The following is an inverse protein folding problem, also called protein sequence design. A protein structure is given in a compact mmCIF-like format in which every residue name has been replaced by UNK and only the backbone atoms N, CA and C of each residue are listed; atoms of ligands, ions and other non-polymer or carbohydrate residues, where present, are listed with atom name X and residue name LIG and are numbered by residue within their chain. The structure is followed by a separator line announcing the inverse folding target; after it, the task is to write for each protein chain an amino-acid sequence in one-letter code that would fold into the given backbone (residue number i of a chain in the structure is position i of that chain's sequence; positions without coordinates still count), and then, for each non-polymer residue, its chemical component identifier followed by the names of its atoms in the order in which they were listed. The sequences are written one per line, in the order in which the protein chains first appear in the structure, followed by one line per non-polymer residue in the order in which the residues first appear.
data_IF_049849715472
#
_entry.id   IF_049849715472
#
_cell.length_a   1.000
_cell.length_b   1.000
_cell.length_c   1.000
_cell.angle_alpha   90.00
_cell.angle_beta   90.00
_cell.angle_gamma   90.00
#
_symmetry.space_group_name_H-M   'P 1'
#
loop_
_entity.id
_entity.type
_entity.pdbx_description
1 polymer ?
#
# COMPACT_ATOMS: atom_id res chain seq x y z
N UNK A 1 -11.98 9.23 45.09
CA UNK A 1 -10.44 9.44 44.32
C UNK A 1 -11.43 8.91 43.22
N UNK A 2 -11.74 9.92 42.24
CA UNK A 2 -13.43 9.44 40.85
C UNK A 2 -13.20 10.22 39.89
N UNK A 3 -12.43 9.26 39.14
CA UNK A 3 -12.99 9.31 37.48
C UNK A 3 -12.63 10.40 36.62
N UNK A 4 -11.61 10.32 35.89
CA UNK A 4 -11.45 11.32 34.59
C UNK A 4 -12.69 11.38 33.85
N UNK A 5 -13.74 11.80 34.25
CA UNK A 5 -14.44 12.05 32.56
C UNK A 5 -14.04 12.64 31.27
N UNK A 6 -12.88 11.80 30.36
CA UNK A 6 -12.72 12.66 29.54
C UNK A 6 -14.24 12.67 28.23
N UNK A 7 -15.18 13.86 27.99
CA UNK A 7 -15.88 13.80 26.91
C UNK A 7 -15.09 14.53 26.13
N UNK A 8 -15.40 14.43 24.94
CA UNK A 8 -14.72 14.74 23.69
C UNK A 8 -13.63 14.32 23.05
N UNK A 9 -13.37 12.69 22.72
CA UNK A 9 -13.29 12.46 21.69
C UNK A 9 -13.69 13.36 20.41
N UNK A 10 -13.43 14.30 20.26
CA UNK A 10 -13.69 14.88 18.56
C UNK A 10 -13.22 14.28 17.47
N UNK A 11 -13.63 13.03 16.80
CA UNK A 11 -13.27 12.73 15.19
C UNK A 11 -13.08 13.50 14.68
N UNK A 12 -11.80 13.93 14.16
CA UNK A 12 -11.82 14.72 13.14
C UNK A 12 -12.28 14.50 11.90
N UNK A 13 -13.04 15.64 11.06
CA UNK A 13 -14.10 14.95 9.80
C UNK A 13 -13.33 13.87 8.86
N UNK A 14 -14.06 13.34 9.00
CA UNK A 14 -14.02 11.55 8.41
C UNK A 14 -13.69 11.96 6.63
N UNK A 15 -12.77 12.06 6.19
CA UNK A 15 -12.35 12.03 4.56
C UNK A 15 -12.89 10.56 4.22
N UNK A 16 -13.84 10.81 3.42
CA UNK A 16 -14.72 9.56 3.30
C UNK A 16 -14.01 8.55 2.16
N UNK A 17 -12.74 8.04 2.35
CA UNK A 17 -11.52 7.53 1.58
C UNK A 17 -10.40 7.14 2.14
N UNK A 18 -10.19 6.85 3.26
CA UNK A 18 -9.34 6.32 3.54
C UNK A 18 -9.88 4.98 4.26
N UNK A 19 -9.09 3.60 3.85
CA UNK A 19 -8.91 2.37 4.53
C UNK A 19 -9.08 2.45 5.99
N UNK A 20 -10.44 1.85 6.27
CA UNK A 20 -10.44 1.67 7.85
C UNK A 20 -9.30 1.61 8.64
N UNK A 21 -8.44 0.49 8.34
CA UNK A 21 -7.28 -0.07 9.12
C UNK A 21 -6.06 1.73 8.47
N UNK A 22 -6.22 2.42 8.17
CA UNK A 22 -5.23 3.64 8.11
C UNK A 22 -6.22 4.64 9.04
N UNK A 23 -7.31 4.78 9.08
CA UNK A 23 -7.71 5.66 10.12
C UNK A 23 -7.20 4.96 11.61
N UNK A 24 -7.60 4.01 12.00
CA UNK A 24 -7.46 3.74 12.97
C UNK A 24 -5.99 3.81 13.28
N UNK A 25 -4.72 3.74 12.71
CA UNK A 25 -3.34 3.53 12.87
C UNK A 25 -3.43 5.24 13.35
N UNK A 26 -3.68 5.98 12.71
CA UNK A 26 -3.83 7.67 12.38
C UNK A 26 -4.20 7.66 13.47
N UNK A 27 -5.26 7.23 14.42
CA UNK A 27 -5.60 7.84 15.99
C UNK A 27 -5.23 6.90 16.79
N UNK A 28 -4.76 5.73 16.60
CA UNK A 28 -3.52 5.59 17.58
C UNK A 28 -2.38 6.34 17.80
N UNK A 29 -1.71 6.66 16.76
CA UNK A 29 -0.72 7.71 16.27
C UNK A 29 -0.58 9.01 17.20
N UNK A 30 -2.27 9.48 16.80
CA UNK A 30 -2.89 11.18 17.50
C UNK A 30 -2.36 10.83 18.97
N UNK A 31 -3.03 9.59 19.07
CA UNK A 31 -3.12 9.53 21.20
C UNK A 31 -1.82 9.42 21.79
N UNK A 32 -0.89 8.08 21.36
CA UNK A 32 0.56 8.70 21.42
C UNK A 32 1.33 9.46 21.92
N UNK A 33 0.96 10.52 20.53
CA UNK A 33 1.65 11.83 20.36
C UNK A 33 0.89 12.87 21.52
N UNK A 34 0.00 12.94 21.58
CA UNK A 34 -1.10 12.98 22.65
C UNK A 34 0.00 12.97 24.41
N UNK A 35 -0.38 11.93 24.48
CA UNK A 35 0.15 11.22 25.82
C UNK A 35 1.86 11.39 25.84
N UNK A 36 2.37 11.47 24.77
CA UNK A 36 4.45 12.22 24.99
C UNK A 36 4.48 13.66 24.76
N UNK A 37 3.26 14.16 24.24
CA UNK A 37 3.60 15.70 24.73
C UNK A 37 2.87 16.39 25.93
N UNK A 38 2.80 15.41 27.21
CA UNK A 38 2.27 15.87 28.35
C UNK A 38 0.59 16.22 28.50
N UNK A 39 -0.13 15.31 27.48
CA UNK A 39 -1.60 15.59 27.39
C UNK A 39 -2.38 16.63 27.74
N UNK A 40 -1.52 18.19 26.27
CA UNK A 40 -2.01 19.44 26.68
C UNK A 40 -3.49 19.50 25.82
N UNK A 41 -3.88 19.56 26.28
CA UNK A 41 -5.59 20.06 25.60
C UNK A 41 -5.49 20.84 24.83
N UNK A 42 -6.19 21.14 23.53
CA UNK A 42 -6.14 22.16 22.60
C UNK A 42 -4.75 21.74 21.53
N UNK A 43 -4.36 20.38 21.38
CA UNK A 43 -3.41 20.62 20.45
C UNK A 43 -3.80 18.93 19.61
N UNK A 44 -4.94 18.59 19.75
CA UNK A 44 -6.14 17.53 19.02
C UNK A 44 -5.93 17.70 17.78
N UNK A 45 -5.52 18.47 16.84
CA UNK A 45 -5.97 18.09 15.51
C UNK A 45 -4.42 18.93 15.10
N UNK A 46 -3.42 19.26 15.46
CA UNK A 46 -1.66 19.22 15.11
C UNK A 46 -1.16 17.72 15.96
N UNK A 47 -1.47 17.20 17.11
CA UNK A 47 -1.48 15.77 17.12
C UNK A 47 -1.61 14.70 15.99
N UNK A 48 -3.17 14.87 15.59
CA UNK A 48 -3.82 14.39 14.71
C UNK A 48 -3.45 14.54 12.87
N UNK A 49 -2.62 15.60 12.86
CA UNK A 49 -2.42 16.40 11.45
C UNK A 49 -0.76 15.60 10.93
N UNK A 50 -0.08 15.70 12.55
CA UNK A 50 1.62 15.00 12.94
C UNK A 50 1.09 13.41 12.40
N UNK A 51 0.42 12.46 13.62
CA UNK A 51 0.00 11.04 13.33
C UNK A 51 -0.50 10.88 11.48
N UNK A 52 -0.82 11.83 10.74
CA UNK A 52 -1.50 11.62 9.45
C UNK A 52 -0.26 11.60 8.59
N UNK A 53 0.74 12.48 9.35
CA UNK A 53 1.87 12.56 8.36
C UNK A 53 2.87 11.44 8.30
N UNK A 54 3.21 11.23 10.03
CA UNK A 54 4.05 9.91 9.79
C UNK A 54 3.98 8.58 9.20
N UNK A 55 1.84 8.09 9.67
CA UNK A 55 1.48 6.97 9.20
C UNK A 55 1.39 7.49 7.45
N UNK A 56 1.02 7.94 6.76
CA UNK A 56 1.29 8.07 5.35
C UNK A 56 2.55 7.56 4.97
N UNK A 57 3.53 8.61 5.40
CA UNK A 57 4.87 7.84 5.14
C UNK A 57 5.58 7.12 5.91
N UNK A 58 4.90 6.50 6.47
CA UNK A 58 5.26 4.92 6.84
C UNK A 58 4.82 3.75 5.71
N UNK A 59 3.50 4.34 5.36
CA UNK A 59 2.84 3.54 4.22
C UNK A 59 3.33 3.98 3.02
N UNK A 60 4.04 4.69 2.83
CA UNK A 60 4.69 5.51 0.97
C UNK A 60 6.22 4.54 1.72
N UNK A 61 6.70 4.04 2.92
CA UNK A 61 8.04 3.64 3.24
C UNK A 61 7.96 1.93 3.23
N UNK A 62 6.67 1.84 3.69
CA UNK A 62 6.35 0.31 3.21
C UNK A 62 6.19 0.09 1.99
N UNK A 63 6.94 -0.85 1.42
CA UNK A 63 7.32 -1.15 -0.09
C UNK A 63 5.88 -1.34 -1.00
N UNK A 64 5.46 -0.15 -1.69
CA UNK A 64 3.57 -0.47 -2.04
C UNK A 64 3.56 -1.11 -2.49
N UNK A 65 2.88 -2.34 -1.70
CA UNK A 65 2.23 -3.31 -1.69
C UNK A 65 2.81 -4.81 -2.49
N UNK A 66 4.23 -4.38 -2.51
CA UNK A 66 5.11 -5.64 -3.45
C UNK A 66 3.97 -6.45 -4.79
N UNK A 67 3.83 -5.46 -5.46
CA UNK A 67 2.50 -5.59 -7.03
C UNK A 67 3.25 -6.48 -7.80
N UNK A 68 3.25 -7.82 -7.45
CA UNK A 68 3.80 -9.01 -8.73
C UNK A 68 3.46 -9.56 -9.36
N UNK A 69 3.75 -9.99 -10.67
CA UNK A 69 2.93 -11.33 -11.55
C UNK A 69 4.00 -12.50 -11.82
N UNK A 70 3.08 -13.83 -11.68
CA UNK A 70 4.64 -14.51 -11.71
C UNK A 70 3.40 -15.69 -13.06
N UNK A 71 4.60 -15.39 -13.83
CA UNK A 71 4.58 -16.04 -14.98
C UNK A 71 5.34 -17.13 -15.34
N UNK A 72 4.91 -17.81 -15.87
CA UNK A 72 5.53 -19.48 -16.14
C UNK A 72 6.12 -19.59 -17.74
N UNK A 73 7.20 -19.89 -17.96
CA UNK A 73 7.62 -19.86 -18.98
C UNK A 73 8.44 -21.14 -19.25
N UNK A 74 8.35 -22.34 -19.92
CA UNK A 74 9.06 -23.33 -19.99
C UNK A 74 9.23 -24.24 -18.87
N UNK A 75 8.30 -23.83 -18.03
CA UNK A 75 8.14 -24.47 -16.40
C UNK A 75 8.93 -23.63 -15.45
N UNK A 76 10.01 -22.79 -15.79
CA UNK A 76 10.77 -21.89 -14.85
C UNK A 76 9.68 -20.85 -14.72
N UNK A 77 9.61 -20.18 -13.46
CA UNK A 77 8.55 -18.96 -12.97
C UNK A 77 9.46 -17.73 -12.59
N UNK A 78 8.38 -17.10 -13.05
CA UNK A 78 9.51 -15.66 -13.22
C UNK A 78 8.54 -14.93 -12.29
N UNK A 79 9.04 -14.18 -11.22
CA UNK A 79 8.02 -13.11 -10.33
C UNK A 79 8.63 -11.86 -10.66
N UNK A 80 7.92 -11.06 -11.56
CA UNK A 80 8.30 -9.46 -11.95
C UNK A 80 7.14 -8.62 -11.02
N UNK A 81 7.96 -7.57 -10.04
CA UNK A 81 7.43 -6.79 -9.47
C UNK A 81 7.27 -5.94 -10.19
N UNK A 82 5.84 -4.77 -10.25
CA UNK A 82 5.52 -3.94 -10.99
C UNK A 82 5.33 -2.76 -10.09
N UNK A 83 5.39 -1.06 -10.88
CA UNK A 83 4.87 -0.41 -9.75
C UNK A 83 2.88 -0.05 -10.11
N UNK A 84 2.39 -0.05 -9.08
CA UNK A 84 1.19 -0.10 -8.81
C UNK A 84 0.84 1.44 -9.46
N UNK A 85 1.71 2.46 -9.32
CA UNK A 85 1.10 3.45 -9.89
C UNK A 85 1.53 3.80 -11.67
N UNK A 86 2.07 2.82 -11.91
CA UNK A 86 2.58 3.46 -13.79
C UNK A 86 1.91 2.01 -14.24
N UNK A 87 0.99 1.27 -13.71
CA UNK A 87 0.90 0.09 -14.02
C UNK A 87 -0.36 0.16 -15.32
N UNK A 88 -0.99 1.31 -15.75
CA UNK A 88 -1.83 1.69 -16.61
C UNK A 88 -3.41 1.15 -16.19
N UNK A 89 -3.72 1.10 -14.61
CA UNK A 89 -4.79 0.02 -14.23
C UNK A 89 -4.59 -1.04 -14.17
N UNK A 90 -3.58 -1.95 -14.28
CA UNK A 90 -3.55 -3.47 -14.06
C UNK A 90 -3.74 -3.91 -12.90
N UNK A 91 -4.92 -4.53 -12.13
CA UNK A 91 -5.49 -5.31 -11.29
C UNK A 91 -5.19 -6.70 -11.24
N UNK A 92 -4.72 -6.74 -10.17
CA UNK A 92 -4.00 -8.57 -9.83
C UNK A 92 -5.17 -9.49 -9.94
N UNK A 93 -5.11 -10.63 -11.09
CA UNK A 93 -6.43 -11.62 -11.77
C UNK A 93 -6.68 -11.10 -12.60
N UNK A 94 -7.03 -9.80 -13.54
CA UNK A 94 -7.02 -9.51 -14.68
C UNK A 94 -5.88 -10.58 -15.75
N UNK A 95 -4.77 -10.96 -15.39
CA UNK A 95 -4.12 -12.00 -16.27
C UNK A 95 -4.91 -12.92 -15.43
N UNK A 96 -5.88 -13.80 -16.18
CA UNK A 96 -6.40 -14.45 -15.31
C UNK A 96 -4.96 -15.99 -15.22
N UNK A 97 -5.54 -16.43 -13.75
CA UNK A 97 -4.76 -17.64 -13.44
C UNK A 97 -4.52 -18.56 -14.71
N UNK A 98 -3.46 -18.92 -14.93
CA UNK A 98 -3.23 -19.83 -16.45
C UNK A 98 -3.30 -19.62 -17.61
N UNK A 99 -3.64 -18.54 -17.93
CA UNK A 99 -3.90 -17.72 -19.14
C UNK A 99 -2.47 -17.70 -19.88
N UNK A 100 -2.82 -17.79 -20.78
CA UNK A 100 -1.68 -17.71 -22.11
C UNK A 100 -1.22 -16.39 -22.77
N UNK A 101 -0.38 -15.50 -22.00
CA UNK A 101 -0.14 -14.06 -22.37
C UNK A 101 1.41 -14.16 -23.07
N UNK A 102 1.34 -13.28 -23.96
CA UNK A 102 2.91 -13.20 -24.81
C UNK A 102 3.40 -12.56 -23.63
N UNK A 103 4.70 -12.90 -23.75
CA UNK A 103 5.75 -12.13 -22.50
C UNK A 103 6.81 -11.60 -23.46
N UNK A 104 7.57 -10.76 -23.14
CA UNK A 104 8.82 -10.15 -23.49
C UNK A 104 9.37 -10.25 -22.51
N UNK A 105 11.05 -10.60 -22.55
CA UNK A 105 12.45 -10.16 -21.32
C UNK A 105 13.05 -9.45 -22.38
N UNK A 106 13.67 -8.65 -21.53
CA UNK A 106 14.88 -7.43 -22.27
C UNK A 106 15.69 -7.64 -20.81
N UNK A 107 16.49 -7.86 -20.44
CA UNK A 107 17.50 -7.70 -19.47
C UNK A 107 16.94 -8.55 -17.81
N UNK A 108 16.74 -7.29 -17.22
CA UNK A 108 16.30 -8.00 -15.75
C UNK A 108 14.75 -7.09 -15.49
N UNK A 109 14.08 -7.28 -17.07
CA UNK A 109 12.55 -6.48 -17.10
C UNK A 109 11.94 -7.48 -17.82
N UNK A 110 10.53 -7.69 -17.45
CA UNK A 110 9.73 -8.55 -18.44
C UNK A 110 8.21 -7.44 -18.40
N UNK A 111 8.11 -7.94 -19.53
CA UNK A 111 6.70 -7.11 -20.58
C UNK A 111 5.85 -8.23 -20.63
N UNK A 112 4.54 -7.77 -19.96
CA UNK A 112 3.67 -8.87 -20.08
C UNK A 112 2.23 -8.05 -21.02
N UNK A 113 2.08 -9.07 -21.82
CA UNK A 113 0.97 -8.00 -23.00
C UNK A 113 -0.08 -8.60 -22.53
N UNK A 114 -0.84 -7.40 -21.77
CA UNK A 114 -2.40 -7.68 -21.56
C UNK A 114 -3.32 -8.02 -22.38
N UNK A 115 -4.69 -8.03 -22.09
CA UNK A 115 -5.41 -8.41 -23.06
C UNK A 115 -5.97 -7.05 -23.41
N UNK A 116 -6.19 -6.15 -22.76
CA UNK A 116 -6.58 -4.57 -23.70
C UNK A 116 -5.49 -3.86 -24.47
N UNK A 117 -4.32 -4.96 -25.02
CA UNK A 117 -3.47 -4.64 -25.94
C UNK A 117 -2.16 -3.96 -25.29
N UNK A 118 -2.34 -3.36 -23.73
CA UNK A 118 -1.18 -2.81 -23.48
C UNK A 118 0.16 -3.49 -22.76
N UNK A 119 1.00 -2.80 -22.57
CA UNK A 119 2.52 -3.98 -22.30
C UNK A 119 2.40 -3.97 -20.33
N UNK A 120 2.36 -4.32 -19.45
CA UNK A 120 2.63 -4.23 -18.36
C UNK A 120 4.37 -4.57 -17.66
N UNK A 121 4.82 -3.81 -17.91
CA UNK A 121 6.44 -3.65 -17.48
C UNK A 121 6.61 -4.09 -16.01
N UNK A 122 7.43 -5.16 -16.02
CA UNK A 122 7.95 -5.58 -14.47
C UNK A 122 9.17 -6.02 -14.43
N UNK A 123 9.49 -5.73 -13.26
CA UNK A 123 11.61 -6.13 -13.02
C UNK A 123 11.40 -7.30 -12.43
N UNK A 124 12.19 -8.44 -12.76
CA UNK A 124 12.41 -9.64 -12.76
C UNK A 124 13.37 -9.87 -10.99
N UNK A 125 12.39 -9.79 -9.93
CA UNK A 125 13.53 -9.79 -8.79
C UNK A 125 13.32 -11.27 -8.29
N UNK A 126 12.53 -12.14 -9.02
CA UNK A 126 13.15 -13.75 -8.69
C UNK A 126 12.68 -14.73 -9.91
N UNK A 127 13.31 -15.82 -10.04
CA UNK A 127 13.75 -17.09 -10.93
C UNK A 127 13.59 -18.16 -9.75
N UNK A 128 12.59 -18.90 -10.46
CA UNK A 128 12.52 -20.42 -9.67
C UNK A 128 12.43 -21.06 -10.83
N UNK A 129 13.63 -22.19 -11.05
CA UNK A 129 12.99 -23.49 -11.66
C UNK A 129 12.41 -24.76 -10.88
N UNK A 130 11.24 -24.97 -11.49
CA UNK A 130 10.48 -25.86 -10.96
C UNK A 130 11.00 -27.05 -11.38
#
# INVERSE_FOLDING_TARGET
METASHPNAQTPPHRPNAHPDLQEAIRRRAEEIYIRNGRIPGRDLENWAQAEKEILRQSDERPARRTAVVVTVNGVKYVGEYDAASCGGYTPGELGAGARVPVRFEGDKMFVKRPNGQELETTIVNRMRG
#
